data_IF_631369411831
#
_entry.id   IF_631369411831
#
_cell.length_a   1.000
_cell.length_b   1.000
_cell.length_c   1.000
_cell.angle_alpha   90.00
_cell.angle_beta   90.00
_cell.angle_gamma   90.00
#
_symmetry.space_group_name_H-M   'P 1'
#
loop_
_entity.id
_entity.type
_entity.pdbx_description
1 polymer ?
#
# COMPACT_ATOMS: atom_id res chain seq x y z
N UNK A 1 -19.84 27.42 3.71
CA UNK A 1 -19.59 26.08 3.99
C UNK A 1 -18.40 25.46 3.87
N UNK A 2 -17.70 25.91 4.71
CA UNK A 2 -16.35 25.39 4.90
C UNK A 2 -14.98 24.23 5.05
N UNK A 3 -14.38 23.99 3.75
CA UNK A 3 -13.00 22.79 4.47
C UNK A 3 -13.25 22.32 5.82
N UNK A 4 -13.70 21.43 6.09
CA UNK A 4 -14.04 20.72 7.27
C UNK A 4 -12.59 19.97 7.39
N UNK A 5 -11.42 20.12 8.12
CA UNK A 5 -10.72 18.78 8.71
C UNK A 5 -11.48 17.35 9.38
N UNK A 6 -11.41 16.43 8.87
CA UNK A 6 -12.67 14.98 9.47
C UNK A 6 -11.95 14.90 10.97
N UNK A 7 -12.29 15.59 11.76
CA UNK A 7 -11.97 15.23 13.42
C UNK A 7 -13.44 14.34 13.93
N UNK A 8 -12.99 13.49 13.83
CA UNK A 8 -13.96 12.60 14.77
C UNK A 8 -13.97 13.22 16.63
N UNK A 9 -14.65 13.76 16.98
CA UNK A 9 -15.03 13.86 18.30
C UNK A 9 -15.93 13.24 19.21
N UNK A 10 -16.10 11.96 20.04
CA UNK A 10 -16.98 11.48 20.93
C UNK A 10 -18.00 12.51 21.65
N UNK A 11 -19.16 12.52 21.64
CA UNK A 11 -19.98 12.79 22.16
C UNK A 11 -20.09 13.00 24.34
N UNK A 12 -20.18 13.94 24.35
CA UNK A 12 -20.90 14.12 26.03
C UNK A 12 -21.87 15.72 25.40
N UNK A 13 -22.79 15.79 26.45
CA UNK A 13 -23.50 16.60 26.82
C UNK A 13 -23.08 18.51 26.92
N UNK A 14 -24.44 18.99 26.18
CA UNK A 14 -24.53 20.45 26.87
C UNK A 14 -24.18 21.75 26.57
N UNK A 15 -25.58 22.35 26.19
CA UNK A 15 -25.69 24.13 25.76
C UNK A 15 -25.77 24.25 24.35
N UNK A 16 -26.37 24.57 23.96
CA UNK A 16 -26.90 25.27 22.11
C UNK A 16 -26.49 26.53 22.36
N UNK A 17 -25.44 26.78 22.02
CA UNK A 17 -25.17 28.37 21.03
C UNK A 17 -25.31 28.47 20.15
N UNK A 18 -26.23 29.10 19.21
CA UNK A 18 -26.34 29.32 17.93
C UNK A 18 -25.55 30.73 17.83
N UNK A 19 -24.50 30.65 16.94
CA UNK A 19 -23.74 31.87 16.90
C UNK A 19 -23.97 31.85 15.05
N UNK A 20 -24.44 32.99 14.33
CA UNK A 20 -24.82 32.92 13.14
C UNK A 20 -23.64 33.84 12.40
N UNK A 21 -22.47 33.54 12.35
CA UNK A 21 -21.63 34.12 12.02
C UNK A 21 -19.89 33.21 11.62
N UNK A 22 -19.92 32.36 11.21
CA UNK A 22 -19.28 31.40 10.31
C UNK A 22 -19.26 30.87 9.16
N UNK A 23 -20.12 31.77 8.02
CA UNK A 23 -19.67 31.08 7.11
C UNK A 23 -17.87 31.39 6.23
N UNK A 24 -16.99 30.30 6.93
CA UNK A 24 -15.98 30.03 6.69
C UNK A 24 -15.60 30.39 4.90
N UNK A 25 -14.49 31.16 4.68
CA UNK A 25 -13.95 32.13 3.45
C UNK A 25 -13.43 30.58 2.58
N UNK A 26 -13.74 30.66 1.36
CA UNK A 26 -12.75 29.96 0.72
C UNK A 26 -11.36 30.07 0.45
N UNK A 27 -10.58 29.01 0.42
CA UNK A 27 -9.15 29.51 0.58
C UNK A 27 -8.79 29.71 -0.75
N UNK A 28 -7.78 30.51 -0.87
CA UNK A 28 -7.02 31.07 -2.34
C UNK A 28 -6.87 30.22 -3.29
N UNK A 29 -6.78 30.09 -4.51
CA UNK A 29 -6.47 28.95 -5.35
C UNK A 29 -4.90 28.93 -4.84
N UNK A 30 -4.26 27.91 -4.93
CA UNK A 30 -3.23 27.78 -4.72
C UNK A 30 -2.87 27.19 -3.29
N UNK A 31 -3.73 27.44 -2.47
CA UNK A 31 -3.35 26.50 -1.16
C UNK A 31 -3.58 25.13 -0.91
N UNK A 32 -2.39 24.44 -0.58
CA UNK A 32 -2.30 22.87 -0.38
C UNK A 32 -3.19 22.72 0.88
N UNK A 33 -4.33 22.36 0.06
CA UNK A 33 -4.98 21.41 1.24
C UNK A 33 -5.27 19.96 1.19
N UNK A 34 -4.86 19.23 0.29
CA UNK A 34 -4.02 17.93 0.82
C UNK A 34 -2.24 17.96 0.55
N UNK A 35 -1.81 17.27 1.91
CA UNK A 35 -0.36 17.06 1.09
C UNK A 35 -0.21 15.83 0.68
N UNK A 36 1.15 15.49 -0.16
CA UNK A 36 1.60 13.68 0.00
C UNK A 36 1.91 12.98 0.87
N UNK A 37 1.18 11.60 0.78
CA UNK A 37 1.64 10.74 1.54
C UNK A 37 2.88 10.07 1.27
N UNK A 38 3.05 9.71 0.80
CA UNK A 38 4.58 8.76 -0.09
C UNK A 38 4.74 10.09 -1.06
N UNK A 39 6.05 9.25 -1.89
CA UNK A 39 6.70 9.51 -3.02
C UNK A 39 5.92 9.57 -4.50
N UNK A 40 4.68 8.56 -4.33
CA UNK A 40 4.03 8.38 -5.56
C UNK A 40 2.70 8.99 -5.41
N UNK A 41 2.71 9.59 -4.60
CA UNK A 41 1.10 10.58 -4.12
C UNK A 41 1.61 12.31 -4.58
N UNK A 42 0.34 13.11 -4.95
CA UNK A 42 0.93 14.04 -5.66
C UNK A 42 -0.35 14.78 -4.67
N UNK A 43 0.47 16.36 -4.22
CA UNK A 43 -0.53 17.48 -3.17
C UNK A 43 -1.26 17.87 -4.12
N UNK A 44 -2.51 18.38 -3.72
CA UNK A 44 -3.57 18.86 -3.90
C UNK A 44 -3.87 20.26 -3.45
N UNK A 45 -3.85 21.55 -4.52
CA UNK A 45 -3.87 22.43 -3.58
C UNK A 45 -5.34 23.27 -4.16
N UNK A 46 -6.24 23.99 -3.82
CA UNK A 46 -7.16 24.41 -3.75
C UNK A 46 -7.23 25.51 -4.86
N UNK A 47 -8.34 25.36 -6.01
CA UNK A 47 -8.77 25.88 -6.85
C UNK A 47 -9.20 27.16 -6.10
N UNK A 48 -9.88 27.79 -5.14
CA UNK A 48 -10.93 28.64 -4.73
C UNK A 48 -11.74 29.20 -5.53
N UNK A 49 -12.12 28.09 -6.18
CA UNK A 49 -13.82 27.90 -6.80
C UNK A 49 -14.75 27.46 -5.92
N UNK A 50 -14.38 26.17 -5.25
CA UNK A 50 -15.02 25.45 -4.19
C UNK A 50 -14.25 25.21 -2.68
N UNK A 51 -15.31 24.82 -1.71
CA UNK A 51 -14.59 24.14 -0.64
C UNK A 51 -14.04 23.24 -0.15
N UNK A 52 -14.39 22.01 -1.15
CA UNK A 52 -13.64 20.66 -1.32
C UNK A 52 -11.70 21.28 -1.84
N UNK A 53 -11.33 20.27 -1.35
CA UNK A 53 -9.91 20.30 -2.24
C UNK A 53 -10.14 18.94 -3.35
N UNK A 54 -9.80 19.53 -4.41
CA UNK A 54 -9.19 18.27 -5.01
C UNK A 54 -9.44 17.27 -5.26
N UNK A 55 -10.15 16.26 -6.42
CA UNK A 55 -9.94 14.88 -6.53
C UNK A 55 -7.78 14.43 -5.96
N UNK A 56 -8.15 13.19 -5.81
CA UNK A 56 -6.72 13.15 -5.21
C UNK A 56 -6.43 12.42 -6.13
N UNK A 57 -4.88 12.69 -6.79
CA UNK A 57 -4.10 12.23 -7.46
C UNK A 57 -2.50 11.60 -6.97
N UNK A 58 -2.40 10.92 -8.33
CA UNK A 58 -1.47 10.18 -7.87
C UNK A 58 -0.70 9.97 -8.95
N UNK A 59 1.15 9.99 -8.78
CA UNK A 59 2.03 9.44 -10.16
C UNK A 59 1.53 8.25 -10.37
N UNK A 60 2.08 8.02 -12.31
CA UNK A 60 1.28 6.82 -12.56
C UNK A 60 1.60 5.41 -12.16
N UNK A 61 1.03 4.31 -11.99
CA UNK A 61 1.43 3.32 -11.68
C UNK A 61 2.64 2.94 -12.96
N UNK A 62 3.22 1.99 -11.97
CA UNK A 62 4.35 1.63 -12.84
C UNK A 62 5.43 2.30 -12.96
N UNK A 63 5.52 3.90 -12.08
CA UNK A 63 6.74 4.83 -11.69
C UNK A 63 7.43 3.92 -10.81
N UNK A 64 9.13 4.28 -11.07
CA UNK A 64 9.47 3.41 -10.02
C UNK A 64 9.99 4.13 -8.85
N UNK A 65 9.86 3.66 -7.72
CA UNK A 65 10.36 4.29 -6.36
C UNK A 65 10.62 3.88 -5.51
N UNK A 66 11.34 4.14 -3.91
CA UNK A 66 12.56 3.75 -3.26
C UNK A 66 13.50 3.16 -3.86
N UNK A 67 14.04 4.47 -4.78
CA UNK A 67 15.07 4.03 -5.67
C UNK A 67 15.11 2.65 -6.20
N UNK A 68 13.90 2.31 -6.88
CA UNK A 68 14.09 0.91 -7.85
C UNK A 68 13.49 -0.35 -7.04
N UNK A 69 13.54 0.25 -5.58
CA UNK A 69 12.50 -0.99 -4.83
C UNK A 69 11.36 -1.55 -4.87
N UNK A 70 10.60 -0.37 -5.52
CA UNK A 70 9.33 -0.67 -5.79
C UNK A 70 8.96 -0.46 -7.33
N UNK A 71 7.66 -0.03 -7.22
CA UNK A 71 6.79 0.16 -8.50
C UNK A 71 5.51 1.24 -7.62
N UNK A 72 5.37 2.26 -7.98
CA UNK A 72 4.21 3.52 -7.79
C UNK A 72 2.91 2.43 -8.08
N UNK A 73 1.84 2.51 -7.00
CA UNK A 73 0.70 1.86 -7.13
C UNK A 73 -0.47 2.05 -6.46
N UNK A 74 -1.37 3.25 -7.17
CA UNK A 74 -2.53 3.52 -5.82
C UNK A 74 -2.06 4.77 -5.25
N UNK A 75 -0.94 5.49 -5.48
CA UNK A 75 -0.61 6.32 -4.96
C UNK A 75 0.92 6.19 -3.83
N UNK A 76 0.24 4.53 -3.59
CA UNK A 76 1.42 3.97 -2.83
C UNK A 76 2.80 3.09 -3.22
N UNK A 77 3.66 3.23 -2.66
CA UNK A 77 5.03 2.53 -2.98
C UNK A 77 5.20 1.38 -1.99
N UNK A 78 4.26 0.08 -2.24
CA UNK A 78 4.30 -0.95 -1.18
C UNK A 78 5.78 -2.02 -1.44
N UNK A 79 6.35 -2.09 -0.33
CA UNK A 79 7.12 -2.82 -1.15
C UNK A 79 6.94 -3.88 0.60
N UNK A 80 7.54 -5.09 0.81
CA UNK A 80 7.63 -6.61 1.40
C UNK A 80 8.23 -6.10 3.12
N UNK A 81 9.20 -5.53 2.64
CA UNK A 81 10.39 -5.05 4.02
C UNK A 81 9.09 -3.70 4.76
N UNK A 82 8.04 -2.81 3.70
CA UNK A 82 7.50 -1.78 4.81
C UNK A 82 6.52 -1.99 5.73
N UNK A 83 5.69 -3.47 4.84
CA UNK A 83 4.41 -4.65 4.89
C UNK A 83 5.46 -5.53 6.53
N UNK A 84 6.60 -5.69 6.56
CA UNK A 84 6.86 -6.61 7.62
C UNK A 84 7.27 -5.90 8.79
N UNK A 85 7.86 -4.99 8.47
CA UNK A 85 8.09 -3.46 9.69
C UNK A 85 6.72 -2.99 9.99
N UNK A 86 5.76 -2.82 9.49
CA UNK A 86 4.21 -2.54 9.76
C UNK A 86 3.82 -3.23 10.66
N UNK A 87 4.14 -4.57 10.48
CA UNK A 87 3.45 -5.90 11.11
C UNK A 87 3.97 -6.21 12.70
N UNK A 88 5.63 -6.25 12.38
CA UNK A 88 6.57 -6.73 13.47
C UNK A 88 7.28 -5.90 14.17
N UNK A 89 7.45 -4.71 13.52
CA UNK A 89 7.96 -3.66 14.52
C UNK A 89 9.52 -3.26 13.59
N UNK A 90 10.20 -2.57 14.12
CA UNK A 90 11.37 -1.83 13.71
C UNK A 90 12.02 -3.05 12.93
N UNK A 91 13.46 -2.46 12.07
CA UNK A 91 13.86 -3.79 11.78
C UNK A 91 13.45 -4.88 11.09
N UNK A 92 12.29 -5.80 10.85
CA UNK A 92 11.44 -6.45 10.40
C UNK A 92 11.89 -5.84 8.61
N UNK A 93 11.72 -7.23 8.08
CA UNK A 93 11.82 -7.68 6.54
C UNK A 93 11.93 -8.75 6.13
N UNK A 94 11.54 -8.30 4.55
CA UNK A 94 10.57 -9.65 4.51
C UNK A 94 11.96 -11.22 4.15
N UNK A 95 11.39 -12.17 4.67
CA UNK A 95 12.35 -13.66 4.69
C UNK A 95 12.69 -13.66 3.20
N UNK A 96 13.59 -14.49 3.34
CA UNK A 96 14.50 -15.00 2.00
C UNK A 96 13.28 -16.23 1.31
N UNK A 97 13.62 -16.01 -0.07
CA UNK A 97 13.12 -16.53 -0.76
C UNK A 97 12.81 -17.98 -0.36
N UNK A 98 13.26 -18.99 0.45
CA UNK A 98 13.05 -20.29 0.23
C UNK A 98 11.60 -20.14 1.83
N UNK A 99 11.57 -18.90 2.41
CA UNK A 99 10.21 -19.19 3.27
C UNK A 99 8.78 -19.41 2.48
N UNK A 100 8.88 -18.21 1.21
CA UNK A 100 7.93 -18.35 0.43
C UNK A 100 7.96 -19.42 -0.38
N UNK A 101 8.45 -19.73 -0.37
CA UNK A 101 8.33 -21.09 -1.38
C UNK A 101 8.36 -22.49 -0.62
N UNK A 102 8.05 -22.79 0.57
CA UNK A 102 8.55 -23.94 1.81
C UNK A 102 7.05 -23.48 1.87
N UNK A 103 6.57 -22.10 2.40
CA UNK A 103 5.54 -22.94 3.21
C UNK A 103 4.03 -22.26 1.86
N UNK A 104 4.07 -21.09 0.92
CA UNK A 104 3.18 -20.35 0.25
C UNK A 104 2.97 -21.90 -0.98
N UNK A 105 3.53 -22.80 -1.19
CA UNK A 105 3.23 -23.83 -2.28
C UNK A 105 2.60 -25.14 -1.28
N UNK A 106 2.40 -24.88 -0.18
CA UNK A 106 1.44 -25.56 0.38
C UNK A 106 0.19 -25.28 1.15
N UNK A 107 -0.10 -24.16 0.43
CA UNK A 107 -2.10 -23.92 0.79
C UNK A 107 -2.42 -23.95 2.06
N UNK A 108 -1.61 -23.58 2.85
CA UNK A 108 -1.83 -23.74 4.78
C UNK A 108 -2.17 -22.45 5.06
N UNK A 109 -2.50 -22.53 6.58
CA UNK A 109 -2.54 -21.37 7.16
C UNK A 109 -1.06 -20.41 7.52
N UNK A 110 -0.36 -20.98 7.35
CA UNK A 110 1.52 -20.50 7.16
C UNK A 110 2.14 -20.38 6.10
N UNK A 111 1.21 -20.49 4.98
CA UNK A 111 1.46 -19.86 3.26
C UNK A 111 0.25 -20.30 2.56
N UNK A 112 -0.12 -19.04 1.49
CA UNK A 112 -1.22 -19.31 0.99
C UNK A 112 -1.34 -18.33 -0.42
N UNK A 113 -2.10 -18.58 -1.54
CA UNK A 113 -2.64 -17.49 -2.53
C UNK A 113 -3.92 -17.04 -1.98
N UNK A 114 -4.31 -16.81 -1.37
CA UNK A 114 -5.52 -16.22 -0.72
C UNK A 114 -6.68 -17.69 -0.40
N UNK A 115 -7.62 -17.48 -0.52
CA UNK A 115 -8.27 -18.35 -0.09
C UNK A 115 -9.67 -18.72 -1.28
N UNK A 116 -10.50 -20.10 -1.46
CA UNK A 116 -11.47 -20.22 -2.52
C UNK A 116 -12.89 -19.95 -1.73
N UNK A 117 -13.94 -20.16 -2.68
CA UNK A 117 -15.19 -19.70 -2.22
C UNK A 117 -15.50 -20.62 -1.36
N UNK A 118 -15.21 -21.54 -0.39
CA UNK A 118 -15.43 -22.71 0.24
C UNK A 118 -14.49 -22.54 1.79
N UNK A 119 -13.44 -21.20 1.45
CA UNK A 119 -12.62 -20.70 2.83
C UNK A 119 -11.46 -22.39 2.45
N UNK A 120 -10.97 -22.59 1.78
CA UNK A 120 -10.00 -23.40 1.66
C UNK A 120 -8.67 -22.39 1.23
N UNK A 121 -7.39 -22.82 1.08
CA UNK A 121 -6.28 -22.27 1.61
C UNK A 121 -5.84 -22.70 -0.08
N UNK A 122 -5.72 -21.53 -1.21
CA UNK A 122 -5.06 -21.76 -2.46
C UNK A 122 -3.55 -22.20 -2.29
N UNK A 123 -2.64 -22.85 -3.10
CA UNK A 123 -1.78 -23.27 -2.92
C UNK A 123 -0.94 -22.18 -4.23
N UNK A 124 -0.01 -21.59 -3.87
CA UNK A 124 0.87 -20.47 -4.77
C UNK A 124 1.55 -21.94 -5.95
N UNK A 125 1.57 -20.91 -6.85
CA UNK A 125 2.36 -21.65 -8.21
C UNK A 125 3.78 -20.73 -8.19
N UNK A 126 4.83 -21.53 -8.65
CA UNK A 126 6.06 -21.14 -8.43
C UNK A 126 6.04 -19.86 -8.89
N UNK A 127 5.19 -18.79 -9.80
CA UNK A 127 5.61 -17.66 -10.09
C UNK A 127 5.15 -16.58 -8.92
N UNK A 128 3.67 -16.87 -8.17
CA UNK A 128 2.72 -16.22 -7.16
C UNK A 128 3.31 -16.96 -6.19
N UNK A 129 4.28 -17.66 -5.42
CA UNK A 129 4.65 -17.68 -4.10
C UNK A 129 5.35 -16.17 -3.77
N UNK A 130 5.75 -15.54 -4.15
CA UNK A 130 6.24 -13.77 -3.30
C UNK A 130 4.79 -12.65 -3.67
N UNK A 131 3.43 -13.28 -3.74
CA UNK A 131 2.41 -12.57 -3.70
C UNK A 131 1.71 -13.02 -2.87
N UNK A 132 1.54 -14.19 -2.41
CA UNK A 132 0.70 -15.07 -1.21
C UNK A 132 0.85 -14.80 0.11
N UNK A 133 0.64 -15.81 1.25
CA UNK A 133 1.28 -15.19 2.14
C UNK A 133 3.27 -14.38 2.70
N UNK A 134 2.92 -12.90 3.28
CA UNK A 134 3.81 -12.50 3.48
C UNK A 134 4.44 -13.14 4.49
N UNK A 135 5.96 -13.41 4.16
CA UNK A 135 6.97 -13.97 5.23
C UNK A 135 7.44 -13.18 5.64
N UNK A 136 7.86 -12.53 6.62
CA UNK A 136 9.29 -12.15 7.26
C UNK A 136 10.08 -12.13 8.43
N UNK A 137 11.04 -11.58 8.36
CA UNK A 137 12.15 -12.02 9.54
C UNK A 137 12.98 -11.13 10.23
N UNK A 138 13.57 -11.33 11.40
CA UNK A 138 13.55 -10.28 12.41
C UNK A 138 12.49 -9.36 12.80
N UNK A 139 12.87 -8.05 13.78
CA UNK A 139 11.77 -7.14 14.59
C UNK A 139 11.94 -7.64 15.65
N UNK A 140 10.29 -7.61 16.10
CA UNK A 140 9.63 -8.18 16.97
C UNK A 140 9.06 -9.67 17.36
N UNK A 141 9.24 -10.55 18.12
CA UNK A 141 8.81 -11.96 18.50
C UNK A 141 7.31 -12.20 18.12
N UNK A 142 6.60 -11.21 18.11
CA UNK A 142 5.66 -11.03 18.22
C UNK A 142 4.68 -9.78 17.16
N UNK A 143 3.35 -10.12 16.73
CA UNK A 143 3.22 -8.77 15.84
C UNK A 143 2.57 -7.99 16.74
N UNK A 144 3.18 -6.43 16.19
CA UNK A 144 3.27 -5.16 17.16
C UNK A 144 1.30 -4.28 16.68
N UNK A 145 0.34 -5.46 15.88
CA UNK A 145 -1.02 -4.90 15.77
C UNK A 145 -1.86 -5.66 16.48
N UNK A 146 -2.34 -4.81 17.05
CA UNK A 146 -3.62 -5.03 18.59
C UNK A 146 -4.54 -5.84 17.24
N UNK A 147 -4.76 -7.61 17.80
CA UNK A 147 -5.56 -8.27 17.29
C UNK A 147 -4.97 -9.61 16.38
N UNK A 148 -3.97 -9.01 16.32
CA UNK A 148 -2.98 -10.29 15.65
C UNK A 148 -2.07 -11.18 16.10
N UNK A 149 -1.99 -10.98 17.48
CA UNK A 149 -1.42 -11.20 18.27
C UNK A 149 -1.39 -12.62 18.91
N UNK A 150 -3.07 -12.96 18.39
CA UNK A 150 -3.50 -14.96 18.58
C UNK A 150 -3.06 -15.42 17.28
N UNK A 151 -2.69 -15.12 16.06
CA UNK A 151 -2.90 -16.26 14.60
C UNK A 151 -1.73 -15.72 13.98
N UNK A 152 -0.26 -16.14 14.57
CA UNK A 152 0.72 -15.65 14.34
C UNK A 152 2.06 -16.90 14.61
N UNK A 153 2.88 -17.50 13.33
CA UNK A 153 3.37 -18.29 13.60
C UNK A 153 5.51 -17.61 13.19
N UNK A 154 5.38 -18.14 13.88
CA UNK A 154 7.77 -18.20 13.58
C UNK A 154 8.21 -19.22 13.65
N UNK A 155 8.58 -19.66 12.67
CA UNK A 155 9.31 -20.87 12.29
C UNK A 155 10.80 -20.52 12.06
N UNK A 156 11.93 -21.73 12.69
CA UNK A 156 12.92 -21.32 12.13
C UNK A 156 13.32 -22.58 11.13
N UNK A 157 13.11 -22.60 9.78
CA UNK A 157 13.57 -23.65 8.82
C UNK A 157 15.13 -24.07 8.24
N UNK A 158 15.93 -25.52 8.50
CA UNK A 158 16.80 -25.54 7.71
C UNK A 158 16.77 -26.40 6.51
N UNK A 159 17.29 -25.41 5.81
CA UNK A 159 17.33 -26.09 4.24
C UNK A 159 19.40 -25.96 3.57
N UNK A 160 18.91 -26.70 3.26
CA UNK A 160 20.91 -27.38 2.80
C UNK A 160 21.73 -26.59 4.07
N UNK A 161 21.79 -26.90 5.30
CA UNK A 161 22.46 -26.65 6.29
C UNK A 161 22.49 -25.03 6.91
N UNK A 162 21.82 -24.06 6.17
CA UNK A 162 21.44 -22.89 6.03
C UNK A 162 20.36 -22.66 7.02
N UNK A 163 19.80 -21.87 7.87
CA UNK A 163 18.86 -21.85 8.64
C UNK A 163 17.82 -20.36 8.48
N UNK A 164 16.75 -20.40 8.36
CA UNK A 164 15.91 -19.30 7.78
C UNK A 164 14.58 -19.02 9.21
N UNK A 165 14.88 -17.63 8.93
CA UNK A 165 13.81 -17.14 10.02
C UNK A 165 11.97 -16.95 8.68
N UNK A 166 11.56 -17.89 9.68
CA UNK A 166 9.86 -17.50 8.80
C UNK A 166 8.57 -16.93 10.02
N UNK A 167 8.45 -15.81 9.72
CA UNK A 167 6.96 -15.61 10.65
C UNK A 167 6.21 -15.01 9.25
N UNK A 168 5.05 -15.23 9.61
CA UNK A 168 4.02 -15.12 9.39
C UNK A 168 2.66 -14.30 10.49
N UNK A 169 1.81 -13.79 9.66
CA UNK A 169 0.70 -13.70 10.18
C UNK A 169 -0.83 -13.99 9.53
N UNK A 170 -1.79 -14.57 10.04
CA UNK A 170 -2.88 -15.40 9.48
C UNK A 170 -4.03 -14.79 9.96
N UNK A 171 -5.08 -14.13 9.02
CA UNK A 171 -6.64 -13.80 9.46
C UNK A 171 -7.13 -12.49 9.56
N UNK A 172 -8.66 -12.19 8.84
CA UNK A 172 -9.15 -11.21 9.03
C UNK A 172 -8.80 -10.71 10.83
N UNK A 173 -8.48 -9.31 11.02
CA UNK A 173 -8.40 -8.67 11.93
C UNK A 173 -9.44 -8.44 12.64
N UNK A 174 -10.22 -7.78 11.16
CA UNK A 174 -11.80 -7.16 11.92
C UNK A 174 -12.55 -6.58 10.05
N UNK A 175 -13.73 -7.05 9.83
CA UNK A 175 -14.24 -6.97 8.15
C UNK A 175 -13.68 -5.87 7.42
N UNK A 176 -12.92 -4.76 8.06
CA UNK A 176 -12.55 -3.50 8.10
C UNK A 176 -11.29 -3.50 7.58
N UNK A 177 -10.44 -4.53 7.96
CA UNK A 177 -9.00 -4.42 8.51
C UNK A 177 -9.07 -5.36 7.32
N UNK A 178 -7.73 -5.54 6.01
CA UNK A 178 -7.64 -6.34 5.38
C UNK A 178 -6.69 -7.56 5.46
N UNK A 179 -6.85 -8.55 5.14
CA UNK A 179 -5.30 -9.52 5.80
C UNK A 179 -4.24 -9.17 5.77
N UNK A 180 -3.47 -8.37 7.09
CA UNK A 180 -2.12 -7.77 6.62
C UNK A 180 -0.79 -9.51 6.85
N UNK A 181 -1.70 -10.36 6.60
CA UNK A 181 -1.40 -11.46 6.10
C UNK A 181 -0.70 -12.20 4.90
N UNK A 182 -1.44 -11.57 3.90
CA UNK A 182 -0.62 -11.77 2.48
C UNK A 182 0.02 -10.41 1.88
N UNK A 183 1.13 -10.34 1.05
CA UNK A 183 1.36 -9.92 0.33
C UNK A 183 0.11 -8.16 -0.16
N UNK A 184 0.85 -7.57 -0.30
CA UNK A 184 -0.20 -6.43 -0.72
C UNK A 184 0.20 -6.22 -2.22
N UNK A 185 -1.40 -5.63 -2.77
CA UNK A 185 -1.67 -5.37 -4.02
C UNK A 185 -0.43 -3.92 -4.49
N UNK A 186 0.11 -4.12 -5.80
CA UNK A 186 1.42 -2.89 -5.76
C UNK A 186 2.56 -3.53 -5.79
N UNK A 187 2.75 -4.58 -5.28
CA UNK A 187 4.17 -4.96 -4.36
C UNK A 187 5.42 -5.24 -5.84
N UNK A 188 6.19 -5.15 -5.58
CA UNK A 188 7.02 -6.08 -6.58
C UNK A 188 7.47 -7.27 -6.57
N UNK A 189 7.21 -8.19 -7.38
CA UNK A 189 7.06 -9.33 -7.54
C UNK A 189 8.54 -10.49 -8.01
N UNK A 190 8.98 -9.39 -9.22
CA UNK A 190 9.83 -9.68 -10.47
C UNK A 190 9.98 -8.71 -10.78
N UNK A 191 11.25 -8.12 -11.86
CA UNK A 191 11.25 -7.46 -12.35
C UNK A 191 9.95 -6.82 -13.69
N UNK A 192 9.57 -5.83 -13.72
CA UNK A 192 8.29 -5.24 -14.58
C UNK A 192 6.84 -6.05 -13.78
N UNK A 193 7.14 -6.40 -12.49
CA UNK A 193 5.88 -6.98 -12.31
C UNK A 193 5.66 -6.91 -11.04
N UNK A 194 4.34 -6.42 -10.28
CA UNK A 194 3.93 -6.69 -9.23
C UNK A 194 2.47 -7.84 -9.17
N UNK A 195 2.31 -7.38 -7.49
CA UNK A 195 1.15 -8.06 -7.02
C UNK A 195 -0.14 -7.63 -7.03
N UNK A 196 -0.43 -8.50 -8.20
CA UNK A 196 -2.48 -8.40 -8.08
C UNK A 196 -3.27 -9.51 -7.66
N UNK A 197 -4.30 -9.67 -6.75
CA UNK A 197 -4.95 -10.13 -5.97
C UNK A 197 -4.10 -11.49 -6.32
N UNK A 198 -3.41 -11.72 -5.47
CA UNK A 198 -2.01 -13.17 -4.94
C UNK A 198 -1.13 -13.33 -6.22
N UNK A 199 -1.45 -12.74 -7.15
CA UNK A 199 -0.87 -13.14 -8.34
C UNK A 199 0.11 -12.28 -9.32
N UNK A 200 1.49 -12.83 -9.35
CA UNK A 200 2.89 -11.79 -10.04
C UNK A 200 2.24 -11.64 -11.34
N UNK A 201 2.24 -10.41 -12.14
CA UNK A 201 1.46 -9.80 -13.30
C UNK A 201 2.24 -8.55 -13.56
N UNK A 202 2.44 -8.45 -15.23
CA UNK A 202 2.78 -7.31 -15.69
C UNK A 202 2.90 -6.06 -15.46
N UNK A 203 3.53 -5.12 -14.94
CA UNK A 203 2.82 -4.01 -14.05
C UNK A 203 2.89 -2.97 -15.55
N UNK A 204 2.68 -3.21 -16.51
CA UNK A 204 2.36 -2.09 -17.53
C UNK A 204 0.75 -2.37 -17.81
N UNK A 205 0.25 -3.46 -17.30
CA UNK A 205 -1.19 -3.48 -17.21
C UNK A 205 -1.70 -2.86 -16.58
N UNK A 206 -1.01 -2.21 -15.73
CA UNK A 206 -2.13 -1.06 -14.78
C UNK A 206 -1.60 0.38 -15.04
N UNK A 207 -0.67 0.29 -15.81
CA UNK A 207 0.22 1.96 -16.28
C UNK A 207 -0.98 2.43 -17.24
N UNK A 208 -1.23 3.69 -17.06
CA UNK A 208 -3.12 4.38 -17.19
C UNK A 208 -1.94 4.28 -18.82
N UNK A 209 -2.62 4.55 -19.61
CA UNK A 209 -2.37 5.36 -21.36
C UNK A 209 -2.82 6.70 -21.13
N UNK A 210 -1.50 6.94 -21.88
CA UNK A 210 -1.10 8.49 -21.72
C UNK A 210 0.35 9.07 -21.53
N UNK A 211 0.61 9.96 -22.63
CA UNK A 211 2.22 10.65 -22.33
C UNK A 211 1.69 12.00 -22.20
N UNK A 212 2.46 12.37 -20.86
CA UNK A 212 2.95 14.11 -20.93
C UNK A 212 3.20 14.23 -21.81
N UNK A 213 2.69 15.13 -22.44
CA UNK A 213 3.10 16.23 -23.60
C UNK A 213 4.64 16.79 -23.26
N UNK A 214 5.52 17.03 -24.35
CA UNK A 214 6.59 17.22 -23.97
C UNK A 214 7.41 17.99 -24.83
N UNK A 215 8.39 18.80 -25.19
CA UNK A 215 9.35 19.26 -25.91
C UNK A 215 10.36 18.44 -26.03
N UNK A 216 11.04 17.83 -24.71
CA UNK A 216 12.01 17.01 -25.20
C UNK A 216 11.73 15.58 -24.41
N UNK A 217 11.82 14.41 -25.72
CA UNK A 217 11.70 13.13 -25.11
C UNK A 217 11.94 12.61 -23.73
N UNK A 218 13.49 13.04 -23.47
CA UNK A 218 14.25 12.79 -22.25
C UNK A 218 13.41 13.37 -21.10
N UNK A 219 12.78 14.68 -21.11
CA UNK A 219 12.11 14.89 -20.29
C UNK A 219 10.57 14.94 -19.95
N UNK A 220 9.59 13.86 -19.52
CA UNK A 220 8.36 14.01 -19.33
C UNK A 220 7.76 15.02 -18.80
N UNK A 221 6.71 15.62 -19.23
CA UNK A 221 5.92 16.73 -19.01
C UNK A 221 7.04 17.95 -19.32
N UNK A 222 7.95 17.94 -20.00
CA UNK A 222 9.19 19.00 -20.05
C UNK A 222 9.66 18.96 -19.50
N UNK A 223 9.81 18.43 -18.06
CA UNK A 223 10.37 18.48 -16.88
C UNK A 223 9.91 18.86 -15.82
N UNK A 224 8.67 19.28 -15.35
CA UNK A 224 8.11 20.51 -14.73
C UNK A 224 6.43 20.11 -14.22
N UNK A 225 6.76 18.60 -14.66
CA UNK A 225 5.38 18.27 -13.83
C UNK A 225 4.92 16.74 -13.99
N UNK A 226 3.71 16.24 -13.65
CA UNK A 226 3.85 14.73 -13.42
C UNK A 226 2.18 14.67 -14.09
N UNK A 227 1.70 13.51 -14.51
CA UNK A 227 0.78 13.22 -14.95
C UNK A 227 -0.21 12.30 -14.05
N UNK A 228 -1.48 12.28 -14.50
CA UNK A 228 -2.42 11.33 -13.89
C UNK A 228 -3.86 11.44 -14.83
N UNK A 229 -3.80 10.18 -15.45
CA UNK A 229 -5.32 9.95 -16.06
C UNK A 229 -5.02 11.16 -17.63
N UNK A 230 -3.93 11.33 -17.97
CA UNK A 230 -3.80 12.14 -19.42
C UNK A 230 -3.70 13.86 -19.05
N UNK A 231 -4.04 14.29 -17.64
CA UNK A 231 -3.73 15.07 -16.70
C UNK A 231 -2.63 15.79 -16.91
N UNK A 232 -1.82 16.77 -16.90
CA UNK A 232 -0.68 17.27 -16.75
C UNK A 232 -0.54 18.11 -15.59
N UNK A 233 0.13 17.96 -14.01
CA UNK A 233 0.04 18.43 -12.96
C UNK A 233 1.21 19.08 -12.98
N UNK A 234 1.51 20.90 -13.83
CA UNK A 234 2.63 21.46 -13.21
C UNK A 234 2.65 22.31 -12.15
#
# INVERSE_FOLDING_TARGET
MGCNMSLKIHFLHSQLEFYPENLGSLRRSGHQCRPAATECDIPEFCDGQDGQCPVDLFKKNGASCKNGVGYCFHGGCPTPDDQCEYLWGFGAMQSEYQCFQQFNTQGSLNGHCGADNQGGFIKCTEENIKCGSLQCQRGSRTPMIAGNDKQYTRTIVSIGGQEYECKVTSGTITAEIPDLGLVMDGTKCAEEKICVNQTCVNVDLFVEPGSCPTNNVALPCSGHGVSNKNIVIC
#
